data_IF_309961086431
#
_entry.id   IF_309961086431
#
_cell.length_a   1.000
_cell.length_b   1.000
_cell.length_c   1.000
_cell.angle_alpha   90.00
_cell.angle_beta   90.00
_cell.angle_gamma   90.00
#
_symmetry.space_group_name_H-M   'P 1'
#
loop_
_entity.id
_entity.type
_entity.pdbx_description
1 polymer ?
#
# COMPACT_ATOMS: atom_id res chain seq x y z
N UNK A 1 0.02 3.70 27.56
CA UNK A 1 -0.62 3.03 26.46
C UNK A 1 -2.31 3.20 26.53
N UNK A 2 -3.03 4.17 25.32
CA UNK A 2 -4.25 3.58 25.04
C UNK A 2 -4.68 2.38 24.16
N UNK A 3 -4.84 1.26 24.50
CA UNK A 3 -5.61 0.70 23.61
C UNK A 3 -7.23 1.15 23.47
N UNK A 4 -7.59 1.45 22.48
CA UNK A 4 -9.24 2.07 22.06
C UNK A 4 -9.62 0.93 20.75
N UNK A 5 -10.38 0.52 20.75
CA UNK A 5 -11.02 -0.27 20.16
C UNK A 5 -12.71 0.43 20.31
N UNK A 6 -12.89 0.94 19.13
CA UNK A 6 -13.88 2.07 19.09
C UNK A 6 -15.35 1.17 18.06
N UNK A 7 -15.14 -0.16 17.80
CA UNK A 7 -16.05 -1.13 16.93
C UNK A 7 -15.41 -2.49 17.29
N UNK A 8 -17.11 -3.19 16.74
CA UNK A 8 -16.76 -4.28 17.10
C UNK A 8 -15.85 -5.27 16.45
N UNK A 9 -14.79 -6.67 17.51
CA UNK A 9 -13.60 -6.98 16.83
C UNK A 9 -12.76 -6.17 16.64
N UNK A 10 -12.48 -5.03 16.72
CA UNK A 10 -11.29 -3.68 16.39
C UNK A 10 -10.00 -4.01 17.45
N UNK A 11 -9.13 -3.66 17.15
CA UNK A 11 -8.02 -3.70 17.95
C UNK A 11 -7.00 -1.59 17.88
N UNK A 12 -6.78 -1.22 18.56
CA UNK A 12 -5.89 -0.24 18.50
C UNK A 12 -4.90 -0.49 19.72
N UNK A 13 -3.61 -0.16 18.94
CA UNK A 13 -2.57 0.01 20.18
C UNK A 13 -1.33 0.65 19.79
N UNK A 14 -1.28 2.12 20.17
CA UNK A 14 -1.03 3.24 20.36
C UNK A 14 -1.27 4.61 20.44
N UNK A 15 -0.41 5.59 20.69
CA UNK A 15 -0.82 6.99 21.04
C UNK A 15 -1.59 7.59 19.86
N UNK A 16 -2.71 8.08 20.36
CA UNK A 16 -3.84 9.22 19.67
C UNK A 16 -3.44 10.75 20.00
N UNK A 17 -2.31 11.21 18.69
CA UNK A 17 -2.63 12.86 18.60
C UNK A 17 -2.68 13.01 17.31
N UNK A 18 -3.09 12.79 16.84
CA UNK A 18 -4.56 13.14 15.78
C UNK A 18 -5.90 12.85 15.65
N UNK A 19 -6.83 13.55 15.36
CA UNK A 19 -7.94 13.36 15.17
C UNK A 19 -8.54 12.66 13.97
N UNK A 20 -9.26 11.56 14.03
CA UNK A 20 -10.20 10.99 13.43
C UNK A 20 -8.85 9.90 12.54
N UNK A 21 -7.75 9.65 13.42
CA UNK A 21 -6.75 8.22 13.75
C UNK A 21 -7.48 7.26 14.38
N UNK A 22 -6.89 5.55 14.34
CA UNK A 22 -7.78 4.67 14.84
C UNK A 22 -8.35 3.44 14.01
N UNK A 23 -8.24 2.49 15.13
CA UNK A 23 -8.74 1.43 14.16
C UNK A 23 -10.40 1.60 14.26
N UNK A 24 -11.12 2.51 13.47
CA UNK A 24 -12.16 3.07 12.88
C UNK A 24 -13.46 2.25 12.90
N UNK A 25 -13.40 0.95 12.14
CA UNK A 25 -14.42 -0.22 11.60
C UNK A 25 -14.35 -1.50 12.19
N UNK A 26 -15.35 -1.86 11.83
CA UNK A 26 -15.50 -3.87 12.17
C UNK A 26 -14.24 -4.21 12.10
N UNK A 27 -13.87 -5.22 12.82
CA UNK A 27 -12.34 -5.84 12.67
C UNK A 27 -11.45 -5.44 11.76
N UNK A 28 -11.08 -4.06 12.25
CA UNK A 28 -9.91 -2.52 12.24
C UNK A 28 -9.00 -3.09 12.78
N UNK A 29 -7.48 -3.20 12.43
CA UNK A 29 -6.43 -3.20 13.40
C UNK A 29 -5.78 -2.10 13.18
N UNK A 30 -5.49 -1.74 14.19
CA UNK A 30 -3.97 -0.39 14.56
C UNK A 30 -3.15 -1.08 15.65
N UNK A 31 -1.60 -0.57 14.49
CA UNK A 31 -0.95 -0.69 15.98
C UNK A 31 0.46 0.19 15.58
N UNK A 32 -0.07 1.47 16.32
CA UNK A 32 0.92 2.38 16.45
C UNK A 32 0.52 3.77 16.26
N UNK A 33 1.51 5.13 16.39
CA UNK A 33 1.14 6.20 16.88
C UNK A 33 0.16 6.78 15.43
N UNK A 34 -0.99 7.57 15.89
CA UNK A 34 -1.68 7.84 14.47
C UNK A 34 -2.10 7.18 13.31
N UNK A 35 -2.08 5.57 13.08
CA UNK A 35 -2.61 4.63 12.23
C UNK A 35 -4.09 5.03 12.38
N UNK A 36 -4.31 4.64 10.87
CA UNK A 36 -6.06 5.19 10.40
C UNK A 36 -6.08 3.61 9.68
N UNK A 37 -6.72 2.98 10.30
CA UNK A 37 -7.04 1.40 9.51
C UNK A 37 -8.94 2.02 9.83
N UNK A 38 -9.67 2.61 8.75
CA UNK A 38 -10.91 3.05 8.62
C UNK A 38 -12.15 2.49 7.98
N UNK A 39 -11.81 1.33 7.61
CA UNK A 39 -12.86 0.57 6.88
C UNK A 39 -12.70 -1.13 7.58
N UNK A 40 -13.63 -1.58 6.96
CA UNK A 40 -13.84 -3.06 7.48
C UNK A 40 -12.86 -4.28 7.32
N UNK A 41 -11.88 -4.77 8.24
CA UNK A 41 -11.03 -5.39 7.94
C UNK A 41 -10.02 -5.46 7.45
N UNK A 42 -9.96 -3.70 7.93
CA UNK A 42 -8.08 -2.76 7.22
C UNK A 42 -7.03 -2.95 8.34
N UNK A 43 -6.26 -2.81 8.01
CA UNK A 43 -4.95 -3.43 9.07
C UNK A 43 -4.18 -2.49 9.01
N UNK A 44 -3.78 -1.56 9.86
CA UNK A 44 -3.03 -0.04 9.78
C UNK A 44 -1.34 -0.42 10.79
N UNK A 45 -0.45 -0.72 10.75
CA UNK A 45 0.78 -1.31 11.47
C UNK A 45 2.02 -0.13 11.08
N UNK A 46 2.11 0.74 11.98
CA UNK A 46 3.17 1.81 11.70
C UNK A 46 2.68 2.82 11.86
N UNK A 47 3.64 3.87 12.65
CA UNK A 47 2.96 5.58 12.56
C UNK A 47 2.69 5.90 11.57
N UNK A 48 1.92 6.44 11.78
CA UNK A 48 1.16 7.61 10.50
C UNK A 48 0.45 6.48 9.46
N UNK A 49 0.61 5.11 9.47
CA UNK A 49 -0.06 4.30 8.37
C UNK A 49 -1.26 4.34 8.15
N UNK A 50 -1.92 3.91 7.18
CA UNK A 50 -3.36 4.48 6.64
C UNK A 50 -3.54 3.49 5.78
N UNK A 51 -4.72 2.68 5.95
CA UNK A 51 -5.71 1.25 5.66
C UNK A 51 -6.69 1.95 5.74
N UNK A 52 -6.92 2.88 4.62
CA UNK A 52 -9.17 3.26 4.23
C UNK A 52 -9.79 2.44 3.29
N UNK A 53 -9.05 1.68 3.01
CA UNK A 53 -10.48 0.84 1.95
C UNK A 53 -10.67 -0.66 2.43
N UNK A 54 -11.79 -1.23 2.44
CA UNK A 54 -12.04 -2.29 2.68
C UNK A 54 -11.50 -3.77 2.57
N UNK A 55 -10.85 -4.41 3.33
CA UNK A 55 -10.14 -4.99 3.20
C UNK A 55 -8.15 -5.20 3.24
N UNK A 56 -8.02 -3.26 2.93
CA UNK A 56 -6.46 -2.72 2.44
C UNK A 56 -5.72 -3.01 3.96
N UNK A 57 -4.42 -3.76 3.88
CA UNK A 57 -3.41 -3.77 4.41
C UNK A 57 -2.25 -2.42 4.20
N UNK A 58 -1.77 -1.75 4.83
CA UNK A 58 -0.77 -0.98 5.21
C UNK A 58 0.26 -1.20 6.47
N UNK A 59 1.24 -1.35 6.11
CA UNK A 59 2.20 -1.68 7.20
C UNK A 59 3.99 -0.97 6.79
N UNK A 60 4.11 -0.37 7.82
CA UNK A 60 5.01 0.77 7.55
C UNK A 60 4.85 2.06 7.84
N UNK A 61 6.00 2.92 8.18
CA UNK A 61 5.85 4.44 8.75
C UNK A 61 5.45 4.86 7.66
N UNK A 62 4.64 5.74 8.07
CA UNK A 62 3.30 6.43 6.22
C UNK A 62 3.01 5.55 5.35
N UNK A 63 2.77 4.18 5.33
CA UNK A 63 2.45 3.36 5.03
C UNK A 63 0.75 3.68 4.37
N UNK A 64 0.68 3.44 3.04
CA UNK A 64 -0.70 4.08 2.47
C UNK A 64 -1.58 3.25 1.51
N UNK A 65 -2.29 2.18 1.76
CA UNK A 65 -3.42 1.83 1.59
C UNK A 65 -4.90 2.11 1.14
N UNK A 66 -4.72 2.64 0.05
CA UNK A 66 -6.09 3.75 0.15
C UNK A 66 -6.47 2.83 -1.39
N UNK A 67 -6.51 2.25 -1.68
CA UNK A 67 -6.99 1.50 -3.41
C UNK A 67 -8.35 0.61 -2.95
N UNK A 68 -9.48 0.42 -3.88
CA UNK A 68 -10.62 -0.02 -3.47
C UNK A 68 -10.09 -1.77 -3.10
N UNK A 69 -10.50 -2.61 -2.71
CA UNK A 69 -10.68 -4.54 -3.39
C UNK A 69 -9.88 -4.61 -2.58
N UNK A 70 -8.48 -4.09 -1.58
CA UNK A 70 -8.14 -5.01 -1.03
C UNK A 70 -6.29 -4.19 -1.35
N UNK A 71 -6.32 -2.83 -1.46
CA UNK A 71 -5.02 -2.61 -1.55
C UNK A 71 -3.92 -2.76 -1.05
N UNK A 72 -2.97 -3.09 -0.55
CA UNK A 72 -1.70 -3.81 0.34
C UNK A 72 -0.45 -2.49 -0.05
N UNK A 73 -0.52 -2.04 1.07
CA UNK A 73 1.34 -1.23 1.38
C UNK A 73 2.35 -1.75 1.94
N UNK A 74 2.84 -2.35 1.73
CA UNK A 74 4.03 -2.73 2.60
C UNK A 74 5.27 -2.41 2.51
N UNK A 75 6.03 -0.94 3.40
CA UNK A 75 6.61 -0.63 3.70
C UNK A 75 7.06 0.89 3.85
N UNK A 76 7.99 1.50 4.41
CA UNK A 76 7.83 2.74 4.67
C UNK A 76 7.17 3.65 3.63
N UNK A 77 6.76 4.83 3.88
CA UNK A 77 6.33 5.48 2.27
C UNK A 77 5.84 4.71 1.46
N UNK A 78 5.39 3.47 1.22
CA UNK A 78 4.78 2.83 0.25
C UNK A 78 3.60 3.18 0.10
N UNK A 79 3.08 3.57 -1.57
CA UNK A 79 1.39 4.14 -1.92
C UNK A 79 0.60 2.33 -3.01
N UNK A 80 -0.04 2.37 -2.18
CA UNK A 80 -1.21 1.42 -2.53
C UNK A 80 -2.17 1.90 -3.11
N UNK A 81 -2.61 2.95 -3.79
CA UNK A 81 -3.69 3.34 -4.33
C UNK A 81 -4.69 3.09 -5.08
N UNK A 82 -4.04 2.49 -6.17
CA UNK A 82 -4.75 1.69 -7.47
C UNK A 82 -6.24 0.44 -6.71
N UNK A 83 -7.59 0.47 -7.41
CA UNK A 83 -7.98 -0.88 -6.96
C UNK A 83 -7.33 -2.02 -6.90
N UNK A 84 -7.53 -3.21 -5.99
CA UNK A 84 -6.57 -4.29 -6.10
C UNK A 84 -5.22 -4.24 -6.36
N UNK A 85 -4.61 -2.89 -5.77
CA UNK A 85 -3.08 -2.80 -6.15
C UNK A 85 -1.80 -3.11 -4.64
N UNK A 86 -1.16 -3.58 -5.53
CA UNK A 86 -0.24 -4.30 -4.37
C UNK A 86 1.21 -3.22 -4.67
N UNK A 87 1.48 -2.58 -3.65
CA UNK A 87 2.82 -2.12 -3.11
C UNK A 87 3.68 -2.50 -1.91
N UNK A 88 5.04 -3.09 -2.31
CA UNK A 88 5.79 -3.57 -1.36
C UNK A 88 7.15 -2.98 -1.83
N UNK A 89 7.91 -3.45 -0.22
CA UNK A 89 9.15 -2.20 -0.41
C UNK A 89 9.55 -0.54 -0.44
N UNK A 90 10.55 -0.03 0.42
CA UNK A 90 10.66 1.41 0.41
C UNK A 90 10.50 2.57 -0.71
N UNK A 91 9.33 3.52 -0.16
CA UNK A 91 8.67 3.91 -1.33
C UNK A 91 8.42 3.50 -2.59
N UNK A 92 7.88 1.91 -2.57
CA UNK A 92 7.23 1.66 -4.06
C UNK A 92 5.58 2.26 -3.91
N UNK A 93 5.43 2.48 -5.44
CA UNK A 93 4.15 2.94 -6.12
C UNK A 93 3.43 2.29 -6.71
N UNK A 94 2.20 1.93 -6.20
CA UNK A 94 1.38 1.01 -7.24
C UNK A 94 -0.25 1.86 -7.57
N UNK A 95 -0.59 2.70 -8.45
CA UNK A 95 -1.33 3.75 -8.43
C UNK A 95 -2.72 3.61 -9.29
N UNK A 96 -2.36 2.57 -10.07
CA UNK A 96 -4.02 2.20 -10.70
C UNK A 96 -4.24 1.07 -10.90
N UNK A 97 -5.37 0.18 -11.18
CA UNK A 97 -6.32 -0.83 -10.75
C UNK A 97 -5.39 -1.83 -11.31
N UNK A 98 -4.76 -2.65 -10.25
CA UNK A 98 -4.20 -4.18 -10.87
C UNK A 98 -2.90 -3.70 -11.01
N UNK A 99 -2.45 -2.65 -10.42
CA UNK A 99 -0.63 -2.73 -10.55
C UNK A 99 -0.22 -3.12 -9.34
N UNK A 100 0.81 -3.74 -9.70
CA UNK A 100 2.03 -4.33 -8.52
C UNK A 100 3.18 -3.34 -8.45
N UNK A 101 3.43 -3.19 -7.44
CA UNK A 101 4.77 -2.38 -7.39
C UNK A 101 5.75 -3.20 -6.39
N UNK A 102 6.65 -4.13 -6.92
CA UNK A 102 7.34 -5.00 -5.80
C UNK A 102 9.27 -4.67 -6.11
N UNK A 103 9.21 -4.09 -4.84
CA UNK A 103 10.70 -3.03 -4.94
C UNK A 103 11.11 -2.20 -4.60
N UNK A 104 12.20 -1.38 -3.73
CA UNK A 104 12.50 -0.10 -3.12
C UNK A 104 12.73 0.65 -4.43
N UNK A 105 11.34 1.80 -4.10
CA UNK A 105 11.54 2.66 -5.24
C UNK A 105 10.82 2.09 -6.66
N UNK A 106 10.47 1.30 -6.18
CA UNK A 106 9.30 0.55 -7.61
C UNK A 106 8.10 1.68 -8.26
N UNK A 107 7.53 1.47 -9.21
CA UNK A 107 6.52 2.71 -9.77
C UNK A 107 5.75 1.83 -10.76
N UNK A 108 4.73 1.07 -10.06
CA UNK A 108 3.48 0.44 -10.68
C UNK A 108 2.56 1.50 -11.49
N UNK A 109 2.15 2.58 -12.55
CA UNK A 109 1.71 3.55 -12.84
C UNK A 109 0.81 3.18 -13.87
N UNK A 110 0.59 2.72 -15.15
CA UNK A 110 -0.22 1.26 -15.66
C UNK A 110 -1.33 0.71 -14.99
N UNK A 111 -2.36 0.60 -15.66
CA UNK A 111 -3.50 -0.12 -15.60
C UNK A 111 -3.03 -1.86 -15.59
N UNK A 112 -3.22 -2.63 -14.32
CA UNK A 112 -2.71 -3.82 -14.46
C UNK A 112 -1.25 -3.94 -15.04
N UNK A 113 -0.41 -2.99 -14.61
CA UNK A 113 1.19 -3.57 -14.89
C UNK A 113 1.70 -3.95 -13.76
N UNK A 114 2.87 -4.07 -14.00
CA UNK A 114 3.44 -4.96 -12.97
C UNK A 114 5.41 -4.60 -13.08
N UNK A 115 5.61 -3.90 -12.01
CA UNK A 115 7.10 -3.51 -11.55
C UNK A 115 7.74 -4.49 -10.68
N UNK A 116 8.33 -4.73 -10.87
CA UNK A 116 9.53 -5.63 -9.92
C UNK A 116 11.02 -5.51 -10.42
N UNK A 117 11.19 -5.06 -8.74
CA UNK A 117 12.88 -4.77 -8.67
C UNK A 117 12.83 -3.21 -7.97
N UNK A 118 14.73 -3.09 -7.65
CA UNK A 118 15.01 -1.75 -7.17
C UNK A 118 14.45 -0.64 -8.70
N UNK A 119 13.81 0.81 -8.55
CA UNK A 119 13.31 1.28 -8.98
C UNK A 119 13.00 1.22 -10.69
N UNK A 120 12.33 -0.05 -10.72
CA UNK A 120 11.76 -0.86 -11.80
C UNK A 120 10.32 0.50 -11.91
N UNK A 121 9.92 0.79 -13.27
CA UNK A 121 8.53 1.68 -14.01
C UNK A 121 8.22 0.64 -14.42
N UNK A 122 6.82 0.73 -14.07
CA UNK A 122 5.68 -0.07 -15.50
C UNK A 122 4.81 0.74 -15.61
N UNK A 123 4.79 2.00 -16.71
CA UNK A 123 4.14 2.76 -16.63
C UNK A 123 2.82 2.14 -17.82
N UNK A 124 3.11 1.08 -18.95
CA UNK A 124 2.00 0.74 -20.17
C UNK A 124 0.88 0.48 -19.26
N UNK A 125 -0.38 0.59 -19.82
CA UNK A 125 -1.20 -0.73 -19.34
C UNK A 125 -0.38 -1.80 -20.16
N UNK A 126 -0.98 -2.92 -19.03
CA UNK A 126 -0.75 -4.48 -19.42
C UNK A 126 1.20 -4.25 -19.28
N UNK A 127 1.49 -3.48 -18.74
CA UNK A 127 3.21 -3.64 -19.12
C UNK A 127 3.42 -4.09 -17.66
N UNK A 128 4.88 -4.75 -18.17
CA UNK A 128 5.83 -5.66 -17.24
C UNK A 128 7.32 -4.94 -17.63
N UNK A 129 7.50 -4.62 -16.04
CA UNK A 129 9.11 -4.27 -15.66
C UNK A 129 9.92 -4.89 -14.82
N UNK A 130 10.63 -5.85 -14.86
CA UNK A 130 11.49 -6.62 -14.36
C UNK A 130 12.90 -6.09 -14.24
N UNK A 131 13.52 -6.20 -13.18
CA UNK A 131 15.14 -6.41 -13.05
C UNK A 131 15.36 -4.49 -12.27
N UNK A 132 16.78 -4.37 -11.95
CA UNK A 132 17.11 -2.79 -11.60
C UNK A 132 16.88 -2.12 -12.66
N UNK A 133 15.83 -1.30 -12.28
CA UNK A 133 15.63 0.25 -13.21
C UNK A 133 15.25 -0.13 -14.60
N UNK A 134 14.72 -1.66 -14.34
CA UNK A 134 13.70 -1.71 -16.34
C UNK A 134 12.79 -0.46 -16.14
N UNK A 135 12.59 -0.56 -17.30
CA UNK A 135 11.71 0.66 -17.89
C UNK A 135 11.01 0.17 -18.87
N UNK A 136 9.08 -0.13 -18.12
CA UNK A 136 8.27 -0.69 -19.66
C UNK A 136 7.44 0.92 -19.84
N UNK A 137 7.17 1.77 -20.43
CA UNK A 137 6.49 2.70 -20.65
C UNK A 137 5.17 2.03 -21.99
N UNK A 138 5.39 1.44 -22.95
CA UNK A 138 4.61 1.28 -24.12
C UNK A 138 3.49 0.21 -22.97
N UNK A 139 2.44 0.69 -23.37
CA UNK A 139 0.99 -0.28 -23.67
C UNK A 139 1.36 -1.95 -23.93
N UNK A 140 1.37 -3.16 -23.40
CA UNK A 140 1.52 -4.48 -23.16
C UNK A 140 2.74 -4.58 -23.34
N UNK A 141 3.87 -3.43 -22.67
CA UNK A 141 5.43 -3.68 -23.37
C UNK A 141 5.96 -4.43 -22.32
N UNK A 142 7.21 -5.06 -22.35
CA UNK A 142 7.43 -6.31 -21.43
C UNK A 142 9.43 -5.29 -21.75
N UNK A 143 9.83 -4.95 -20.35
CA UNK A 143 11.14 -4.54 -19.88
C UNK A 143 11.73 -5.79 -18.80
N UNK A 144 12.92 -6.35 -19.39
CA UNK A 144 13.64 -7.26 -18.37
C UNK A 144 15.09 -6.26 -18.10
N UNK A 145 15.23 -5.90 -17.02
CA UNK A 145 16.49 -4.85 -16.38
C UNK A 145 17.43 -5.99 -16.00
N UNK A 146 18.68 -5.69 -15.35
CA UNK A 146 20.28 -5.76 -15.12
C UNK A 146 19.85 -6.68 -13.75
N UNK A 147 20.60 -7.66 -13.29
CA UNK A 147 20.80 -8.68 -12.00
C UNK A 147 20.76 -7.44 -10.97
#
# INVERSE_FOLDING_TARGET
FQAQATQLNSVYLGSRTVAGTGALAQSAIGIGTDVTASQVDAIAVGRSSVASAQYSVALGLSAKATGAGGAMALGQGTISSGTNSVAIGVQASATLAGANALGTFSVASGGNSTAVGTSSTASGANSFAGGWGSVASGANSTAVGRQ
#
